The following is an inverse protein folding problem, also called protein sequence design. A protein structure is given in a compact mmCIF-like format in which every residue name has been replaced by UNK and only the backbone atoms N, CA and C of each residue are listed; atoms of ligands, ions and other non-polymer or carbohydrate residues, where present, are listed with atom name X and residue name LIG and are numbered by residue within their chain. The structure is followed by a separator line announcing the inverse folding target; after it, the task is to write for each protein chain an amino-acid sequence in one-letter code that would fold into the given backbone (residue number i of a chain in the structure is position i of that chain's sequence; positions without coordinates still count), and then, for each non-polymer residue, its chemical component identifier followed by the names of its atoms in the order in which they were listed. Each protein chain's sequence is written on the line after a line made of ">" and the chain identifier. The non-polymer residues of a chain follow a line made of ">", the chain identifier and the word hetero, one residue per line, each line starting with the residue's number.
data_IF_311902733257
#
_entry.id   IF_311902733257
#
_cell.length_a   1.000
_cell.length_b   1.000
_cell.length_c   1.000
_cell.angle_alpha   90.00
_cell.angle_beta   90.00
_cell.angle_gamma   90.00
#
_symmetry.space_group_name_H-M   'P 1'
#
loop_
_entity.id
_entity.type
_entity.pdbx_description
1 polymer ?
#
# COMPACT_ATOMS: atom_id res chain seq x y z
N UNK A 1 9.40 28.23 22.66
CA UNK A 1 9.31 26.98 21.78
C UNK A 1 7.98 26.47 21.50
N UNK A 2 7.40 25.95 20.62
CA UNK A 2 6.10 25.77 20.53
C UNK A 2 5.95 24.08 21.32
N UNK A 3 4.85 23.49 21.86
CA UNK A 3 4.64 22.27 22.13
C UNK A 3 5.11 21.29 21.29
N UNK A 4 5.78 20.65 21.51
CA UNK A 4 5.98 19.21 20.90
C UNK A 4 4.21 18.47 20.57
N UNK A 5 4.33 18.15 19.23
CA UNK A 5 2.98 17.34 18.95
C UNK A 5 3.20 16.06 19.21
N UNK A 6 3.29 15.08 19.89
CA UNK A 6 3.61 13.40 19.76
C UNK A 6 2.30 12.97 19.07
N UNK A 7 2.93 12.08 18.30
CA UNK A 7 1.86 11.25 17.20
C UNK A 7 0.82 10.11 17.85
N UNK A 8 0.18 10.31 19.44
CA UNK A 8 0.36 8.78 19.96
C UNK A 8 -1.05 8.85 19.02
N UNK A 9 -1.42 7.20 18.86
CA UNK A 9 -2.04 6.33 18.59
C UNK A 9 -2.53 7.04 16.73
N UNK A 10 -1.18 7.64 15.90
CA UNK A 10 -1.35 8.04 14.92
C UNK A 10 -0.51 7.35 13.90
N UNK A 11 -0.23 6.32 13.42
CA UNK A 11 -0.09 5.49 12.32
C UNK A 11 0.27 6.14 10.74
N UNK A 12 -0.65 6.50 10.25
CA UNK A 12 -0.44 7.00 9.18
C UNK A 12 0.90 7.94 8.71
N UNK A 13 1.47 7.77 7.87
CA UNK A 13 2.87 8.87 7.68
C UNK A 13 2.77 9.86 7.30
N UNK A 14 1.29 9.83 6.37
CA UNK A 14 1.25 11.23 5.61
C UNK A 14 0.92 12.07 6.71
N UNK A 15 -0.27 11.71 7.39
CA UNK A 15 -1.11 12.20 8.64
C UNK A 15 0.42 12.96 9.70
N UNK A 16 0.88 12.27 9.89
CA UNK A 16 1.86 12.92 10.55
C UNK A 16 2.91 13.71 10.27
N UNK A 17 3.13 13.57 8.38
CA UNK A 17 4.20 14.63 8.40
C UNK A 17 3.27 16.23 8.00
N UNK A 18 2.46 15.74 7.28
CA UNK A 18 0.88 16.85 6.72
C UNK A 18 0.57 17.74 8.10
N UNK A 19 0.64 17.27 9.26
CA UNK A 19 0.28 17.77 10.50
C UNK A 19 1.36 18.57 11.46
N UNK A 20 2.43 18.18 10.86
CA UNK A 20 3.67 18.34 11.61
C UNK A 20 3.82 17.77 13.01
N UNK A 21 3.57 16.58 13.23
CA UNK A 21 3.63 15.89 14.50
C UNK A 21 5.28 15.27 14.40
N UNK A 22 5.66 15.38 15.48
CA UNK A 22 6.97 14.73 16.11
C UNK A 22 7.05 13.22 15.22
N UNK A 23 8.11 13.45 14.33
CA UNK A 23 8.46 12.03 13.24
C UNK A 23 9.57 11.91 13.85
N UNK A 24 10.33 10.60 13.89
CA UNK A 24 11.68 9.89 14.31
C UNK A 24 11.93 9.08 12.47
N UNK A 25 12.59 10.16 12.26
CA UNK A 25 13.47 9.91 10.59
C UNK A 25 13.82 8.24 10.66
N UNK A 26 13.10 7.64 9.91
CA UNK A 26 13.48 5.98 9.53
C UNK A 26 13.22 5.90 7.93
N UNK A 27 13.31 6.71 7.08
CA UNK A 27 13.35 6.69 5.77
C UNK A 27 14.15 6.28 5.11
N UNK A 28 15.44 5.82 5.55
CA UNK A 28 17.00 5.13 5.36
C UNK A 28 16.60 3.86 4.80
N UNK A 29 15.99 3.07 5.50
CA UNK A 29 15.43 1.83 5.32
C UNK A 29 14.98 1.38 4.05
N UNK A 30 14.35 2.54 3.08
CA UNK A 30 13.95 2.74 1.96
C UNK A 30 14.89 2.16 0.93
N UNK A 31 16.28 2.89 1.30
CA UNK A 31 17.50 2.50 0.64
C UNK A 31 17.96 0.86 0.75
N UNK A 32 17.86 0.50 2.05
CA UNK A 32 18.26 -0.94 2.86
C UNK A 32 17.24 -1.79 1.61
N UNK A 33 16.31 -1.75 1.37
CA UNK A 33 15.74 -2.26 1.12
C UNK A 33 15.65 -2.52 -0.77
N UNK A 34 15.81 -1.48 -1.27
CA UNK A 34 15.90 -1.54 -2.52
C UNK A 34 17.55 -1.86 -2.91
N UNK A 35 18.18 -1.47 -1.96
CA UNK A 35 19.82 -1.94 -2.62
C UNK A 35 20.08 -3.66 -2.18
N UNK A 36 19.87 -3.81 -1.10
CA UNK A 36 20.03 -5.35 -0.04
C UNK A 36 19.57 -6.29 -0.20
N UNK A 37 18.16 -5.94 -1.12
CA UNK A 37 17.08 -7.08 -1.25
C UNK A 37 17.19 -7.13 -3.03
N UNK A 38 18.13 -7.13 -3.55
CA UNK A 38 18.16 -7.51 -5.41
C UNK A 38 18.67 -9.17 -5.40
N UNK A 39 17.91 -9.75 -4.46
CA UNK A 39 17.79 -11.24 -4.66
C UNK A 39 15.70 -12.00 -3.79
N UNK A 40 15.52 -11.03 -3.34
CA UNK A 40 14.41 -11.14 -2.02
C UNK A 40 13.39 -11.25 -3.06
N UNK A 41 12.26 -11.97 -3.19
CA UNK A 41 11.12 -11.66 -3.48
C UNK A 41 9.94 -11.17 -2.67
N UNK A 42 10.13 -11.36 -1.35
CA UNK A 42 9.28 -10.83 -0.21
C UNK A 42 10.22 -10.81 1.10
N UNK A 43 9.31 -9.81 1.75
CA UNK A 43 10.58 -8.83 3.36
C UNK A 43 9.25 -9.28 4.33
N UNK A 44 9.85 -9.96 4.99
CA UNK A 44 9.23 -10.27 6.91
C UNK A 44 9.13 -8.99 7.60
N UNK A 45 8.42 -8.13 7.97
CA UNK A 45 8.29 -7.66 9.45
C UNK A 45 8.32 -8.46 10.67
N UNK A 46 8.99 -9.34 11.28
CA UNK A 46 8.71 -9.61 12.49
C UNK A 46 7.95 -9.00 13.78
N UNK A 47 6.69 -9.12 14.44
CA UNK A 47 5.77 -8.74 15.22
C UNK A 47 5.81 -7.77 16.46
N UNK A 48 7.22 -6.96 17.23
CA UNK A 48 7.51 -6.66 18.30
C UNK A 48 6.43 -5.14 17.94
N UNK A 49 5.61 -5.71 19.54
CA UNK A 49 4.38 -4.18 19.55
C UNK A 49 5.12 -3.15 19.85
N UNK A 50 4.31 -1.98 19.30
CA UNK A 50 4.97 -0.71 19.00
C UNK A 50 6.19 0.20 18.32
N UNK A 51 6.45 -0.74 17.49
CA UNK A 51 7.93 -0.58 16.76
C UNK A 51 7.57 0.23 15.89
N UNK A 52 6.20 0.46 15.29
CA UNK A 52 6.05 1.73 14.11
C UNK A 52 6.02 0.97 13.02
N UNK A 53 5.49 -0.59 12.72
CA UNK A 53 5.36 -1.24 11.79
C UNK A 53 4.33 -0.89 10.74
N UNK A 54 2.94 -0.35 11.27
CA UNK A 54 2.12 0.71 10.61
C UNK A 54 2.70 1.48 9.80
N UNK A 55 3.28 2.76 10.71
CA UNK A 55 3.74 3.62 10.19
C UNK A 55 5.22 3.68 8.77
N UNK A 56 5.66 2.45 9.30
CA UNK A 56 6.56 2.57 8.08
C UNK A 56 6.19 1.53 6.93
N UNK A 57 4.86 1.06 7.14
CA UNK A 57 3.67 0.68 5.65
C UNK A 57 3.26 1.13 5.15
N UNK A 58 2.99 2.54 5.49
CA UNK A 58 2.09 3.72 5.18
C UNK A 58 3.33 4.55 4.71
N UNK A 59 4.53 5.08 5.35
CA UNK A 59 5.71 5.25 4.48
C UNK A 59 5.85 5.00 3.13
N UNK A 60 5.88 3.53 3.39
CA UNK A 60 6.53 2.96 1.98
C UNK A 60 5.29 2.90 0.51
N UNK A 61 3.80 2.94 0.88
CA UNK A 61 3.00 3.39 0.56
C UNK A 61 2.97 4.82 -0.31
N UNK A 62 3.13 5.48 0.54
CA UNK A 62 3.48 6.82 0.83
C UNK A 62 4.65 7.11 -0.48
N UNK A 63 5.88 6.10 -0.34
CA UNK A 63 6.75 6.77 -1.27
C UNK A 63 7.01 6.09 -2.48
N UNK A 64 6.49 4.73 -2.81
CA UNK A 64 6.15 3.88 -3.64
C UNK A 64 5.08 4.37 -5.01
N UNK A 65 3.96 4.47 -4.52
CA UNK A 65 2.75 4.33 -5.06
C UNK A 65 2.62 5.67 -5.78
N UNK A 66 2.38 5.01 -6.98
CA UNK A 66 2.13 5.88 -8.85
C UNK A 66 1.63 6.80 -8.58
N UNK A 67 0.27 6.43 -7.74
CA UNK A 67 -1.41 7.71 -7.95
C UNK A 67 -1.41 8.79 -6.56
N UNK A 68 -0.05 8.74 -6.29
CA UNK A 68 0.64 9.61 -5.38
C UNK A 68 1.28 10.73 -5.62
N UNK A 69 1.69 12.22 -5.43
CA UNK A 69 2.80 12.83 -5.13
C UNK A 69 3.01 13.21 -3.67
N UNK A 70 3.79 12.38 -3.17
CA UNK A 70 4.97 12.00 -1.79
C UNK A 70 5.82 13.42 -1.86
N UNK A 71 6.41 13.76 -2.59
CA UNK A 71 7.76 14.63 -2.62
C UNK A 71 7.96 15.73 -1.77
N UNK A 72 7.16 16.08 -1.14
CA UNK A 72 6.98 17.06 0.10
C UNK A 72 6.44 16.60 1.44
N UNK A 73 6.46 15.64 1.66
CA UNK A 73 6.11 14.58 2.72
C UNK A 73 7.55 13.77 3.33
N UNK A 74 8.60 13.32 1.97
CA UNK A 74 9.36 13.83 2.15
C UNK A 74 11.06 14.34 2.26
N UNK A 75 10.14 15.68 2.46
CA UNK A 75 11.33 16.93 1.90
C UNK A 75 12.11 16.74 3.56
N UNK A 76 13.10 17.08 4.07
CA UNK A 76 14.03 17.43 4.86
C UNK A 76 14.40 15.73 5.73
N UNK A 77 14.20 14.91 4.60
CA UNK A 77 14.31 13.62 5.66
C UNK A 77 15.43 12.53 4.69
N UNK A 78 15.94 11.76 5.45
CA UNK A 78 17.53 10.85 4.89
C UNK A 78 17.32 10.52 3.75
N UNK A 79 16.18 9.82 3.29
CA UNK A 79 16.06 9.45 1.91
C UNK A 79 15.91 10.05 0.64
N UNK A 80 16.17 11.50 0.54
CA UNK A 80 15.78 12.79 -0.26
C UNK A 80 17.26 12.53 -0.57
N UNK A 81 18.09 12.28 0.37
CA UNK A 81 19.91 12.49 -0.25
C UNK A 81 20.34 11.61 -1.00
N UNK A 82 19.47 10.57 -1.25
CA UNK A 82 19.75 9.17 -2.23
C UNK A 82 18.90 9.23 -3.46
N UNK A 83 19.57 10.42 -4.30
CA UNK A 83 18.98 10.80 -5.61
C UNK A 83 18.19 9.66 -6.91
N UNK A 84 19.33 8.70 -6.78
CA UNK A 84 19.01 7.66 -7.81
C UNK A 84 18.17 6.73 -7.30
N UNK A 85 18.13 6.89 -5.92
CA UNK A 85 16.49 5.70 -5.70
C UNK A 85 15.29 6.76 -5.71
N UNK A 86 15.14 7.83 -5.17
CA UNK A 86 14.13 8.81 -5.03
C UNK A 86 13.64 8.90 -6.96
N UNK A 87 14.58 9.49 -7.92
CA UNK A 87 14.52 9.77 -9.11
C UNK A 87 13.92 8.50 -9.61
N UNK A 88 14.33 7.01 -9.36
CA UNK A 88 14.41 5.52 -9.81
C UNK A 88 12.73 4.83 -9.37
N UNK A 89 12.37 5.32 -8.13
CA UNK A 89 11.67 4.87 -7.11
C UNK A 89 10.09 5.52 -6.70
N UNK A 90 10.41 6.67 -6.69
CA UNK A 90 9.57 7.66 -5.67
C UNK A 90 8.44 7.64 -6.56
N UNK A 91 7.07 7.34 -6.56
CA UNK A 91 5.71 7.47 -7.09
C UNK A 91 6.07 6.92 -8.51
N UNK A 92 6.52 5.66 -8.67
CA UNK A 92 7.12 5.09 -10.08
C UNK A 92 6.00 3.87 -10.03
N UNK A 93 5.22 3.36 -8.77
CA UNK A 93 5.05 1.87 -8.79
C UNK A 93 3.80 1.68 -8.37
N UNK A 94 2.81 1.12 -9.06
CA UNK A 94 1.38 0.52 -7.87
C UNK A 94 1.16 -0.05 -7.08
N UNK A 95 1.01 0.47 -6.22
CA UNK A 95 1.12 -0.26 -4.64
C UNK A 95 -0.59 -0.83 -4.27
N UNK A 96 -0.32 -1.97 -4.25
CA UNK A 96 -1.67 -2.75 -3.91
C UNK A 96 -1.28 -3.09 -1.83
N UNK A 97 -2.47 -2.31 -1.25
CA UNK A 97 -2.38 -2.34 0.23
C UNK A 97 -3.43 -3.01 0.71
N UNK A 98 -3.21 -4.16 1.46
CA UNK A 98 -3.75 -5.18 1.91
C UNK A 98 -3.81 -5.05 3.48
N UNK A 99 -5.17 -4.51 3.97
CA UNK A 99 -4.94 -4.93 5.91
C UNK A 99 -6.02 -5.94 6.43
N UNK A 100 -5.11 -7.14 7.03
CA UNK A 100 -5.83 -8.09 7.84
C UNK A 100 -6.32 -7.49 9.13
N UNK A 101 -6.17 -6.26 9.44
CA UNK A 101 -6.36 -6.22 11.07
C UNK A 101 -7.81 -6.37 10.75
N UNK A 102 -8.75 -5.75 10.16
CA UNK A 102 -10.56 -5.98 10.36
C UNK A 102 -11.36 -6.79 9.82
N UNK A 103 -10.58 -8.16 10.04
CA UNK A 103 -10.60 -9.65 9.56
C UNK A 103 -10.78 -10.51 11.08
N UNK A 104 -11.60 -10.35 12.27
CA UNK A 104 -12.16 -10.63 13.45
C UNK A 104 -13.33 -11.60 13.79
N UNK A 105 -12.95 -12.33 12.33
CA UNK A 105 -14.51 -13.56 12.58
C UNK A 105 -14.32 -14.08 13.57
N UNK A 106 -15.97 -14.30 13.92
CA UNK A 106 -15.52 -15.74 14.97
C UNK A 106 -15.68 -17.62 14.20
N UNK A 107 -15.77 -17.22 13.02
CA UNK A 107 -16.17 -18.47 12.05
C UNK A 107 -15.44 -18.34 10.55
N UNK A 108 -15.47 -19.26 9.99
CA UNK A 108 -14.46 -19.26 8.73
C UNK A 108 -15.26 -18.26 7.75
N UNK A 109 -16.97 -18.46 7.51
CA UNK A 109 -17.68 -18.27 7.10
C UNK A 109 -17.46 -16.15 6.79
N UNK A 110 -17.78 -16.10 7.96
CA UNK A 110 -17.62 -14.59 8.32
C UNK A 110 -16.23 -14.29 8.10
N UNK A 111 -14.80 -14.68 8.85
CA UNK A 111 -13.68 -14.26 8.23
C UNK A 111 -13.13 -13.82 6.73
N UNK A 112 -14.24 -15.02 5.37
CA UNK A 112 -14.20 -15.34 4.19
C UNK A 112 -15.06 -13.87 3.70
N UNK A 113 -16.30 -13.54 4.58
CA UNK A 113 -17.29 -12.25 3.94
C UNK A 113 -16.30 -11.16 4.17
N UNK A 114 -15.49 -10.82 5.69
CA UNK A 114 -14.55 -10.08 5.92
C UNK A 114 -13.48 -9.59 4.72
N UNK A 115 -12.93 -11.04 4.66
CA UNK A 115 -11.85 -10.69 3.88
C UNK A 115 -12.36 -9.95 1.99
N UNK A 116 -13.32 -10.86 1.49
CA UNK A 116 -13.92 -10.33 0.50
C UNK A 116 -14.25 -8.88 0.56
N UNK A 117 -14.79 -8.13 1.48
CA UNK A 117 -15.13 -6.90 2.03
C UNK A 117 -13.56 -6.08 1.40
N UNK A 118 -12.91 -5.86 2.23
CA UNK A 118 -11.38 -5.56 2.19
C UNK A 118 -10.71 -5.96 0.64
N UNK A 119 -10.94 -7.33 0.12
CA UNK A 119 -10.28 -6.97 -1.58
C UNK A 119 -11.59 -6.39 -2.01
N UNK A 120 -12.34 -6.21 -2.09
CA UNK A 120 -13.18 -5.22 -2.68
C UNK A 120 -13.07 -3.87 -2.39
N UNK A 121 -12.91 -3.35 -1.23
CA UNK A 121 -12.57 -1.83 -0.89
C UNK A 121 -10.93 -1.42 -2.02
N UNK A 122 -9.98 -2.68 -1.91
CA UNK A 122 -9.05 -2.38 -2.56
C UNK A 122 -9.58 -2.51 -4.18
N UNK A 123 -10.20 -3.34 -5.05
CA UNK A 123 -10.47 -3.02 -6.13
C UNK A 123 -11.82 -1.91 -6.95
N UNK A 124 -12.33 -1.42 -5.63
CA UNK A 124 -12.66 0.12 -5.98
C UNK A 124 -12.11 1.00 -6.08
N UNK A 125 -10.89 0.82 -5.48
CA UNK A 125 -10.00 2.12 -5.25
C UNK A 125 -9.19 1.84 -6.92
N UNK A 126 -9.07 0.93 -7.46
CA UNK A 126 -8.42 0.74 -8.84
C UNK A 126 -9.49 0.90 -10.15
N UNK A 127 -10.71 0.96 -9.74
CA UNK A 127 -12.26 1.17 -10.53
C UNK A 127 -11.58 2.17 -11.90
N UNK A 128 -11.36 3.03 -11.78
CA UNK A 128 -11.19 3.76 -12.48
C UNK A 128 -9.98 3.47 -13.98
N UNK A 129 -9.18 1.98 -13.75
CA UNK A 129 -9.00 1.30 -14.87
C UNK A 129 -9.31 0.44 -16.08
N UNK A 130 -10.59 0.21 -15.33
CA UNK A 130 -11.90 -0.65 -16.27
C UNK A 130 -12.09 0.63 -17.55
N UNK A 131 -11.91 2.22 -17.32
CA UNK A 131 -11.86 2.87 -18.44
C UNK A 131 -11.66 2.76 -19.86
N UNK A 132 -10.62 2.40 -19.77
CA UNK A 132 -10.00 1.63 -21.11
C UNK A 132 -10.67 0.58 -21.85
N UNK A 133 -11.20 0.42 -22.73
CA UNK A 133 -11.42 -0.80 -23.65
C UNK A 133 -10.53 -1.85 -23.68
N UNK A 134 -8.99 -1.99 -23.44
CA UNK A 134 -8.14 -2.47 -22.87
C UNK A 134 -8.57 -3.65 -22.19
N UNK A 135 -9.13 -3.69 -21.10
CA UNK A 135 -9.68 -4.53 -20.10
C UNK A 135 -11.24 -4.47 -20.24
N UNK A 136 -11.73 -4.93 -21.32
CA UNK A 136 -13.52 -5.50 -21.74
C UNK A 136 -13.45 -6.79 -21.19
N UNK A 137 -12.65 -7.23 -21.54
CA UNK A 137 -12.76 -8.94 -21.28
C UNK A 137 -12.54 -8.99 -19.37
N UNK A 138 -11.69 -8.30 -18.62
CA UNK A 138 -11.86 -8.00 -17.45
C UNK A 138 -12.43 -7.68 -16.65
N UNK A 139 -13.51 -6.78 -16.92
CA UNK A 139 -14.49 -6.13 -16.44
C UNK A 139 -15.44 -6.81 -15.27
N UNK A 140 -16.06 -8.08 -16.24
CA UNK A 140 -16.96 -8.82 -15.27
C UNK A 140 -16.28 -9.56 -14.14
N UNK A 141 -15.49 -10.20 -13.76
CA UNK A 141 -14.29 -10.87 -12.88
C UNK A 141 -13.95 -9.43 -11.71
N UNK A 142 -13.50 -8.20 -12.18
CA UNK A 142 -13.14 -7.04 -11.58
C UNK A 142 -14.49 -6.56 -10.80
N UNK A 143 -15.67 -6.41 -11.60
CA UNK A 143 -17.16 -6.07 -11.04
C UNK A 143 -17.34 -7.25 -9.98
N UNK A 144 -17.54 -8.17 -9.71
CA UNK A 144 -17.66 -9.33 -9.16
C UNK A 144 -16.75 -8.96 -7.84
N UNK A 145 -15.09 -9.18 -8.00
CA UNK A 145 -14.45 -9.12 -7.07
C UNK A 145 -14.88 -7.34 -6.31
N UNK A 146 -15.57 -6.39 -6.64
CA UNK A 146 -15.95 -4.88 -6.03
C UNK A 146 -17.12 -5.71 -5.07
N UNK A 147 -17.84 -6.40 -5.24
CA UNK A 147 -19.06 -7.02 -4.46
C UNK A 147 -18.53 -7.68 -3.22
N UNK A 148 -19.55 -8.31 -2.68
CA UNK A 148 -19.31 -9.47 -1.62
C UNK A 148 -19.50 -10.21 -2.26
N UNK A 149 -20.26 -10.48 -3.37
CA UNK A 149 -20.59 -11.56 -4.01
C UNK A 149 -19.53 -12.72 -4.98
N UNK A 150 -18.59 -12.34 -5.05
CA UNK A 150 -17.47 -12.93 -5.18
C UNK A 150 -17.19 -14.08 -5.09
N UNK A 151 -17.07 -15.52 -5.50
CA UNK A 151 -16.80 -16.62 -5.36
C UNK A 151 -15.44 -17.18 -4.70
N UNK A 152 -15.20 -17.88 -3.99
CA UNK A 152 -14.09 -18.17 -3.77
C UNK A 152 -12.72 -18.41 -4.80
N UNK A 153 -13.27 -18.72 -5.93
CA UNK A 153 -11.90 -18.86 -6.50
C UNK A 153 -11.51 -16.63 -6.76
N UNK A 154 -12.29 -16.33 -7.54
CA UNK A 154 -12.15 -15.16 -7.89
C UNK A 154 -11.14 -14.67 -6.40
N UNK A 155 -11.59 -15.18 -5.00
CA UNK A 155 -11.07 -14.33 -3.68
C UNK A 155 -9.58 -14.88 -4.00
N UNK A 156 -9.60 -15.87 -4.68
CA UNK A 156 -8.02 -16.99 -4.30
C UNK A 156 -7.01 -16.09 -5.20
N UNK A 157 -7.83 -15.77 -6.39
CA UNK A 157 -7.14 -15.21 -7.72
C UNK A 157 -6.95 -13.83 -7.65
N UNK A 158 -7.83 -13.12 -6.55
CA UNK A 158 -8.11 -11.47 -6.77
C UNK A 158 -6.88 -10.67 -7.14
N UNK A 159 -5.71 -10.88 -5.89
CA UNK A 159 -4.04 -10.12 -6.08
C UNK A 159 -3.49 -10.26 -7.08
N UNK A 160 -3.49 -11.88 -8.23
CA UNK A 160 -2.87 -11.77 -9.23
C UNK A 160 -3.65 -11.31 -10.10
N UNK A 161 -5.04 -11.43 -10.64
CA UNK A 161 -5.74 -10.51 -11.26
C UNK A 161 -5.32 -8.80 -11.38
N UNK A 162 -5.79 -8.62 -10.34
CA UNK A 162 -5.22 -6.63 -9.86
C UNK A 162 -3.78 -6.65 -10.69
N UNK A 163 -2.88 -7.25 -10.11
CA UNK A 163 -1.37 -7.22 -10.19
C UNK A 163 -1.23 -7.19 -11.74
N UNK A 164 -1.74 -8.06 -12.42
CA UNK A 164 -1.88 -8.30 -14.08
C UNK A 164 -2.35 -6.90 -14.54
N UNK A 165 -3.66 -6.59 -14.30
CA UNK A 165 -4.29 -4.98 -14.56
C UNK A 165 -3.09 -4.18 -14.53
N UNK A 166 -2.62 -3.71 -13.42
CA UNK A 166 -1.85 -2.41 -12.89
C UNK A 166 -0.60 -2.61 -13.83
N UNK A 167 -0.23 -3.66 -13.88
CA UNK A 167 0.74 -3.87 -14.32
C UNK A 167 0.44 -3.12 -16.52
N UNK A 168 -0.36 -4.09 -16.90
CA UNK A 168 -1.13 -3.40 -18.10
C UNK A 168 -1.34 -2.35 -18.22
N UNK A 169 -2.09 -1.95 -17.11
CA UNK A 169 -2.42 -0.03 -17.14
C UNK A 169 -1.15 0.98 -17.14
N UNK A 170 -0.15 0.61 -15.98
CA UNK A 170 1.26 1.57 -15.78
C UNK A 170 2.19 1.10 -16.76
N UNK A 171 2.34 -0.27 -17.34
CA UNK A 171 3.68 -0.86 -17.24
C UNK A 171 4.68 -0.93 -16.92
N UNK A 172 3.99 -1.50 -15.09
CA UNK A 172 5.33 -1.36 -14.27
C UNK A 172 5.31 -2.02 -13.71
#
# INVERSE_FOLDING_TARGET
>A
MGAIKLPIGLSNFEDIRKNNYYYVDKTYVISELIEEDAGTNSILFTRPRRFGKTTLQSMFCSFFDIRKDSRELFHGLKIMQEKKIVDEWMNKYPVIYLSLREIDGNSYEIAEGMLKREIGKIFKEYSFILEDELFADDRKSFSELMTSDSSAIDLMTSLALLSRLLHKHYGK
#
